data_IF_982840196986
#
_entry.id   IF_982840196986
#
_cell.length_a   1.000
_cell.length_b   1.000
_cell.length_c   1.000
_cell.angle_alpha   90.00
_cell.angle_beta   90.00
_cell.angle_gamma   90.00
#
_symmetry.space_group_name_H-M   'P 1'
#
loop_
_entity.id
_entity.type
_entity.pdbx_description
1 polymer ?
#
# COMPACT_ATOMS: atom_id res chain seq x y z
N UNK A 1 25.33 -35.90 36.98
CA UNK A 1 25.60 -34.06 37.13
C UNK A 1 26.18 -33.93 35.70
N UNK A 2 24.64 -32.90 35.12
CA UNK A 2 24.68 -31.35 34.99
C UNK A 2 25.25 -30.91 34.18
N UNK A 3 25.48 -30.07 33.03
CA UNK A 3 24.28 -29.14 33.16
C UNK A 3 24.30 -28.58 31.03
N UNK A 4 23.41 -28.24 30.37
CA UNK A 4 23.52 -27.76 28.86
C UNK A 4 24.23 -26.17 28.91
N UNK A 5 24.39 -26.34 27.44
CA UNK A 5 24.29 -24.61 27.15
C UNK A 5 23.66 -24.97 25.12
N UNK A 6 22.97 -24.01 24.82
CA UNK A 6 22.33 -24.08 24.21
C UNK A 6 23.12 -22.99 22.80
N UNK A 7 22.95 -23.65 21.83
CA UNK A 7 23.22 -22.23 20.16
C UNK A 7 22.34 -22.38 19.86
N UNK A 8 20.95 -21.74 19.25
CA UNK A 8 20.18 -21.56 18.76
C UNK A 8 20.85 -20.85 17.82
N UNK A 9 21.02 -21.00 16.34
CA UNK A 9 21.07 -19.93 15.35
C UNK A 9 19.92 -19.58 14.70
N UNK A 10 19.15 -18.90 15.33
CA UNK A 10 17.97 -17.60 14.98
C UNK A 10 17.98 -17.18 13.99
N UNK A 11 17.38 -17.49 12.95
CA UNK A 11 16.79 -16.55 11.33
C UNK A 11 18.11 -16.77 10.23
N UNK A 12 17.39 -17.19 9.32
CA UNK A 12 17.61 -17.40 8.29
C UNK A 12 16.46 -16.42 7.78
N UNK A 13 17.25 -15.44 7.41
CA UNK A 13 16.34 -13.94 7.31
C UNK A 13 15.76 -14.66 5.74
N UNK A 14 14.57 -14.35 5.21
CA UNK A 14 13.78 -14.80 4.50
C UNK A 14 13.81 -13.25 3.52
N UNK A 15 14.91 -13.01 2.72
CA UNK A 15 15.36 -12.48 1.78
C UNK A 15 14.20 -13.00 0.67
N UNK A 16 13.50 -13.09 0.43
CA UNK A 16 12.46 -13.25 -0.61
C UNK A 16 12.38 -12.08 -1.52
N UNK A 17 13.76 -12.27 -2.98
CA UNK A 17 13.71 -11.67 -3.82
C UNK A 17 12.62 -11.10 -4.48
N UNK A 18 12.84 -9.49 -4.90
CA UNK A 18 11.52 -9.42 -5.32
C UNK A 18 12.19 -9.11 -6.91
N UNK A 19 11.73 -10.56 -7.35
CA UNK A 19 12.92 -10.60 -8.61
C UNK A 19 11.77 -10.38 -9.34
N UNK A 20 11.56 -9.70 -10.00
CA UNK A 20 11.38 -9.35 -11.52
C UNK A 20 9.82 -10.19 -12.48
N UNK A 21 8.92 -9.54 -12.06
CA UNK A 21 7.42 -9.44 -12.74
C UNK A 21 7.26 -8.94 -13.61
N UNK A 22 6.73 -8.05 -14.34
CA UNK A 22 5.84 -7.22 -15.11
C UNK A 22 4.24 -7.43 -15.01
N UNK A 23 4.14 -7.64 -13.62
CA UNK A 23 2.73 -7.45 -13.28
C UNK A 23 2.25 -7.67 -11.61
N UNK A 24 1.42 -6.39 -11.79
CA UNK A 24 1.02 -5.90 -10.38
C UNK A 24 1.27 -6.76 -9.46
N UNK A 25 2.53 -5.53 -8.29
CA UNK A 25 3.05 -5.99 -7.07
C UNK A 25 1.97 -7.28 -6.67
N UNK A 26 1.80 -8.59 -6.70
CA UNK A 26 1.01 -9.33 -5.95
C UNK A 26 1.40 -10.32 -4.86
N UNK A 27 2.63 -10.13 -4.53
CA UNK A 27 3.26 -10.35 -2.85
C UNK A 27 3.95 -9.49 -2.16
N UNK A 28 3.00 -7.97 -1.87
CA UNK A 28 3.21 -7.12 -0.82
C UNK A 28 1.70 -6.75 -1.03
N UNK A 29 1.28 -8.09 -0.21
CA UNK A 29 -0.16 -7.95 0.39
C UNK A 29 -0.51 -7.27 1.65
N UNK A 30 -1.50 -6.39 1.21
CA UNK A 30 -1.82 -5.80 2.22
C UNK A 30 -1.57 -6.03 3.94
N UNK A 31 -1.41 -7.79 3.97
CA UNK A 31 -1.84 -8.67 4.97
C UNK A 31 -1.20 -8.69 6.48
N UNK A 32 -0.37 -7.84 6.34
CA UNK A 32 0.49 -7.79 7.78
C UNK A 32 0.20 -5.56 8.11
N UNK A 33 -0.67 -4.96 7.13
CA UNK A 33 -0.84 -3.66 7.63
C UNK A 33 -1.68 -3.61 8.77
N UNK A 34 -1.03 -2.72 9.54
CA UNK A 34 -2.03 -2.31 10.67
C UNK A 34 -3.39 -1.18 10.35
N UNK A 35 -4.19 -1.13 10.93
CA UNK A 35 -5.18 -0.02 10.73
C UNK A 35 -4.77 1.42 10.08
N UNK A 36 -3.84 2.07 10.51
CA UNK A 36 -2.93 3.39 10.35
C UNK A 36 -2.25 3.18 9.15
N UNK A 37 -1.95 2.21 8.71
CA UNK A 37 -0.87 2.07 7.63
C UNK A 37 -1.70 1.58 6.29
N UNK A 38 -3.15 1.49 6.35
CA UNK A 38 -3.91 1.11 5.79
C UNK A 38 -4.55 2.33 5.28
N UNK A 39 -4.80 3.04 6.43
CA UNK A 39 -5.26 4.17 6.05
C UNK A 39 -4.49 4.81 5.05
N UNK A 40 -3.16 5.36 5.40
CA UNK A 40 -2.35 5.49 4.73
C UNK A 40 -2.27 5.40 3.24
N UNK A 41 -2.52 3.75 3.03
CA UNK A 41 -2.46 3.65 1.50
C UNK A 41 -3.50 3.78 0.82
N UNK A 42 -4.83 3.74 1.73
CA UNK A 42 -6.08 4.46 1.21
C UNK A 42 -5.66 6.18 0.61
N UNK A 43 -5.39 6.47 1.72
CA UNK A 43 -5.22 8.35 0.60
C UNK A 43 -4.21 7.81 0.14
N UNK A 44 -3.40 7.53 -0.39
CA UNK A 44 -2.24 7.09 -1.47
C UNK A 44 -2.75 6.93 -2.75
N UNK A 45 -3.96 5.40 -2.49
CA UNK A 45 -4.58 5.60 -3.64
C UNK A 45 -5.82 6.47 -4.30
N UNK A 46 -6.34 7.26 -3.54
CA UNK A 46 -6.81 8.32 -3.89
C UNK A 46 -6.43 8.79 -4.56
N UNK A 47 -4.96 9.83 -3.79
CA UNK A 47 -4.03 11.00 -4.68
C UNK A 47 -3.82 10.13 -5.70
N UNK A 48 -3.09 8.55 -6.23
CA UNK A 48 -3.19 8.13 -7.57
C UNK A 48 -4.46 8.18 -8.12
N UNK A 49 -5.52 8.06 -7.83
CA UNK A 49 -6.84 8.41 -8.62
C UNK A 49 -6.81 9.68 -8.92
N UNK A 50 -6.45 10.32 -8.54
CA UNK A 50 -7.27 12.08 -8.83
C UNK A 50 -6.34 12.10 -9.57
N UNK A 51 -4.92 11.80 -9.62
CA UNK A 51 -3.52 12.27 -10.65
C UNK A 51 -4.03 11.55 -12.01
N UNK A 52 -3.65 10.45 -11.93
CA UNK A 52 -4.01 9.43 -13.42
C UNK A 52 -5.21 8.66 -13.57
N UNK A 53 -6.60 8.76 -12.58
CA UNK A 53 -7.90 7.83 -13.40
C UNK A 53 -7.21 6.40 -13.43
N UNK A 54 -6.64 5.98 -12.94
CA UNK A 54 -6.31 4.41 -13.17
C UNK A 54 -7.12 3.59 -12.62
N UNK A 55 -7.84 4.05 -11.38
CA UNK A 55 -8.77 3.10 -10.80
C UNK A 55 -10.28 2.75 -11.36
N UNK A 56 -10.85 2.31 -11.94
CA UNK A 56 -12.20 1.57 -12.67
C UNK A 56 -13.26 1.65 -11.27
N UNK A 57 -13.17 1.86 -10.13
CA UNK A 57 -13.78 2.02 -9.48
C UNK A 57 -15.28 2.99 -8.74
N UNK A 58 -16.05 2.84 -9.37
CA UNK A 58 -17.17 4.08 -8.64
C UNK A 58 -17.41 4.00 -7.01
N UNK A 59 -16.45 3.41 -6.40
CA UNK A 59 -16.04 3.76 -5.22
C UNK A 59 -15.35 4.65 -4.87
N UNK A 60 -13.97 4.68 -5.03
CA UNK A 60 -12.48 5.32 -5.69
C UNK A 60 -13.20 6.83 -5.75
N UNK A 61 -14.15 6.59 -6.87
CA UNK A 61 -14.87 8.34 -7.45
C UNK A 61 -15.57 8.94 -6.57
N UNK A 62 -16.11 7.97 -5.54
CA UNK A 62 -17.31 9.00 -4.62
C UNK A 62 -16.68 8.75 -3.20
N UNK A 63 -15.56 8.72 -3.01
CA UNK A 63 -14.47 8.96 -2.21
C UNK A 63 -13.63 10.17 -2.48
N UNK A 64 -13.58 10.46 -3.41
CA UNK A 64 -12.97 11.17 -3.59
C UNK A 64 -13.72 12.60 -4.67
N UNK A 65 -15.34 12.73 -4.58
CA UNK A 65 -15.84 13.64 -4.80
C UNK A 65 -16.54 13.98 -3.08
N UNK A 66 -16.17 13.15 -2.44
CA UNK A 66 -16.56 13.33 -0.86
C UNK A 66 -15.49 13.72 0.11
N UNK A 67 -14.95 14.55 -0.14
CA UNK A 67 -13.60 15.50 0.27
C UNK A 67 -13.38 14.72 1.01
N UNK A 68 -13.07 15.63 2.48
CA UNK A 68 -12.58 15.33 4.06
C UNK A 68 -13.54 13.48 4.54
N UNK A 69 -14.67 13.43 3.44
CA UNK A 69 -14.97 12.43 4.27
C UNK A 69 -14.46 11.38 3.57
N UNK A 70 -14.47 10.91 2.44
CA UNK A 70 -13.66 10.30 1.49
C UNK A 70 -12.76 9.42 2.31
N UNK A 71 -12.18 9.88 3.56
CA UNK A 71 -11.41 8.67 4.26
C UNK A 71 -12.20 7.76 5.15
N UNK A 72 -13.21 8.43 5.57
CA UNK A 72 -14.55 8.09 6.17
C UNK A 72 -14.95 6.50 4.86
N UNK A 73 -15.32 6.67 3.77
CA UNK A 73 -15.25 5.48 2.80
C UNK A 73 -13.97 4.29 2.37
N UNK A 74 -13.40 4.47 3.39
CA UNK A 74 -12.04 3.36 3.49
C UNK A 74 -12.48 1.88 3.85
N UNK A 75 -12.38 1.05 2.54
CA UNK A 75 -13.31 -0.02 1.79
C UNK A 75 -12.21 -0.94 3.21
N UNK A 76 -12.94 -2.27 3.41
CA UNK A 76 -12.06 -3.05 4.27
C UNK A 76 -10.70 -3.58 3.49
N UNK A 77 -9.72 -4.45 3.71
CA UNK A 77 -8.37 -4.58 3.38
C UNK A 77 -8.80 -5.27 2.19
N UNK A 78 -9.33 -6.54 1.95
CA UNK A 78 -9.75 -7.38 1.00
C UNK A 78 -10.39 -6.49 -0.32
N UNK A 79 -10.83 -5.54 -0.54
CA UNK A 79 -11.18 -5.22 -1.01
C UNK A 79 -10.28 -3.85 -1.87
N UNK A 80 -9.15 -3.25 -0.33
CA UNK A 80 -8.34 -2.45 -1.12
C UNK A 80 -7.12 -2.92 -2.15
N UNK A 81 -6.85 -4.66 -1.80
CA UNK A 81 -6.67 -5.28 -2.21
C UNK A 81 -6.67 -6.17 -3.70
N UNK A 82 -8.29 -5.51 -4.02
CA UNK A 82 -9.08 -5.71 -5.49
C UNK A 82 -8.77 -4.72 -6.11
N UNK A 83 -8.82 -3.51 -5.80
CA UNK A 83 -8.47 -2.46 -6.22
C UNK A 83 -7.35 -2.02 -6.68
N UNK A 84 -6.34 -2.34 -6.13
CA UNK A 84 -4.85 -2.57 -6.67
C UNK A 84 -5.09 -3.35 -7.74
N UNK A 85 -5.27 -4.50 -7.82
CA UNK A 85 -5.32 -5.99 -8.30
C UNK A 85 -5.80 -5.21 -9.88
N UNK A 86 -6.62 -3.99 -9.89
CA UNK A 86 -7.62 -3.30 -11.07
C UNK A 86 -7.20 -2.43 -12.03
N UNK A 87 -5.82 -1.96 -10.96
CA UNK A 87 -5.15 -0.81 -12.19
C UNK A 87 -4.91 -0.86 -13.39
N UNK A 88 -5.08 0.41 -13.88
CA UNK A 88 -4.87 -0.23 -15.61
C UNK A 88 -4.46 1.12 -16.04
N UNK A 89 -3.16 1.36 -16.86
CA UNK A 89 -2.30 2.66 -17.60
C UNK A 89 -1.89 3.34 -15.91
N UNK A 90 -1.34 2.78 -14.86
CA UNK A 90 -0.28 3.28 -14.07
C UNK A 90 0.53 3.69 -14.55
N UNK A 91 1.62 4.87 -14.60
CA UNK A 91 2.47 5.30 -14.94
C UNK A 91 3.82 4.89 -13.54
N UNK A 92 4.94 5.13 -13.96
CA UNK A 92 5.62 4.42 -12.68
C UNK A 92 5.90 5.05 -11.71
N UNK A 93 5.69 6.65 -12.11
CA UNK A 93 5.72 7.44 -10.69
C UNK A 93 4.56 7.41 -9.69
N UNK A 94 3.23 6.89 -10.31
CA UNK A 94 1.90 6.41 -9.14
C UNK A 94 2.18 5.29 -9.23
N UNK A 95 3.15 4.41 -9.65
CA UNK A 95 3.70 3.01 -8.87
C UNK A 95 4.48 3.13 -7.69
N UNK A 96 5.40 3.89 -8.50
CA UNK A 96 6.14 4.16 -6.92
C UNK A 96 5.59 4.90 -5.45
N UNK A 97 4.30 5.61 -5.90
CA UNK A 97 3.84 6.53 -4.62
C UNK A 97 3.02 5.30 -3.74
N UNK A 98 2.52 4.19 -4.42
CA UNK A 98 1.88 2.65 -4.04
C UNK A 98 2.95 1.84 -3.35
N UNK A 99 3.77 2.01 -3.85
CA UNK A 99 5.04 0.73 -3.60
C UNK A 99 5.83 1.51 -2.01
N UNK A 100 5.55 2.57 -2.03
CA UNK A 100 6.27 3.19 -0.75
C UNK A 100 5.29 2.84 0.47
N UNK A 101 4.06 2.43 -0.14
CA UNK A 101 2.83 1.69 1.63
C UNK A 101 2.84 0.10 1.38
N UNK A 102 3.16 0.16 -0.13
CA UNK A 102 2.80 -1.66 0.03
C UNK A 102 4.13 -2.40 0.47
N UNK A 103 5.53 -1.99 -0.05
CA UNK A 103 7.16 -2.05 0.37
C UNK A 103 7.73 -1.44 1.20
N UNK A 104 7.23 -1.22 2.62
CA UNK A 104 8.19 -0.56 3.66
C UNK A 104 9.77 -0.61 3.37
N UNK A 105 10.13 -1.98 2.97
CA UNK A 105 11.27 -2.02 2.71
C UNK A 105 12.32 -1.23 1.86
N UNK A 106 11.70 -0.09 0.92
CA UNK A 106 11.83 0.85 -0.05
C UNK A 106 11.86 1.70 0.37
N UNK A 107 12.23 2.10 1.28
CA UNK A 107 11.38 3.47 2.32
C UNK A 107 12.66 4.86 1.99
N UNK A 108 11.60 5.52 0.61
CA UNK A 108 12.84 6.75 1.15
C UNK A 108 11.27 7.73 1.25
N UNK A 109 11.52 8.30 2.33
CA UNK A 109 10.65 9.50 3.00
C UNK A 109 8.73 9.05 3.16
N UNK A 110 8.59 8.70 4.03
CA UNK A 110 7.01 9.18 4.96
C UNK A 110 6.89 10.44 4.46
N UNK A 111 6.22 11.13 3.54
CA UNK A 111 6.25 12.61 2.92
C UNK A 111 4.50 12.76 3.90
N UNK A 112 4.86 13.47 4.90
CA UNK A 112 3.73 14.10 5.35
C UNK A 112 2.43 15.26 4.51
N UNK A 113 1.50 14.14 3.98
CA UNK A 113 0.93 14.86 2.98
C UNK A 113 -0.07 15.89 3.89
N UNK A 114 -0.60 16.98 2.48
CA UNK A 114 -1.66 18.07 2.73
C UNK A 114 -2.82 18.05 1.74
N UNK A 115 -3.05 16.75 1.35
CA UNK A 115 -4.18 16.67 0.50
C UNK A 115 -5.05 17.43 0.24
N UNK A 116 -5.70 17.29 1.59
CA UNK A 116 -7.06 18.22 1.66
C UNK A 116 -6.58 19.28 2.83
N UNK A 117 -6.69 20.05 1.51
CA UNK A 117 -6.72 22.02 1.72
C UNK A 117 -8.01 22.36 0.41
N UNK A 118 -8.99 22.57 1.28
CA UNK A 118 -9.86 22.92 0.31
C UNK A 118 -9.43 24.38 0.05
N UNK A 119 -9.99 24.58 -1.45
CA UNK A 119 -9.73 25.98 -2.16
C UNK A 119 -11.20 26.28 -1.79
#
# INVERSE_FOLDING_TARGET
MRHAKHDRTIKEVRFMECSRRESTCSECSCKSMTADETQGLWICMLEVQQRYGCYTSARMDTALNAGDYGLDLMPNRFIIDTFNESIVDLPDEGREMLNRYLCPSSCLAKQKWKFWKKV
#
